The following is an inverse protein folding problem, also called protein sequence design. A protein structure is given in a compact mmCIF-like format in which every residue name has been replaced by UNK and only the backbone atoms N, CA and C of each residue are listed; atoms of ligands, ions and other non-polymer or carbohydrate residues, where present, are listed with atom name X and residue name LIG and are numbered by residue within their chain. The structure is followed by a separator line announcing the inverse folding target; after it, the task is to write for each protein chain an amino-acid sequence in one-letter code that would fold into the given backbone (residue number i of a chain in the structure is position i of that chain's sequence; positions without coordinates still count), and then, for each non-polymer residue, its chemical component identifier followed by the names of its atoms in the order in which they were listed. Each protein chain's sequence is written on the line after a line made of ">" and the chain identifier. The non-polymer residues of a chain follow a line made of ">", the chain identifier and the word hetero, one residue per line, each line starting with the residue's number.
data_IF_568913351523
#
_entry.id   IF_568913351523
#
_cell.length_a   1.000
_cell.length_b   1.000
_cell.length_c   1.000
_cell.angle_alpha   90.00
_cell.angle_beta   90.00
_cell.angle_gamma   90.00
#
_symmetry.space_group_name_H-M   'P 1'
#
loop_
_entity.id
_entity.type
_entity.pdbx_description
1 polymer ?
#
# COMPACT_ATOMS: atom_id res chain seq x y z
N UNK A 1 18.97 -12.56 -18.46
CA UNK A 1 17.89 -11.74 -18.19
C UNK A 1 17.58 -10.84 -19.33
N UNK A 2 16.21 -10.96 -20.02
CA UNK A 2 15.80 -10.07 -21.03
C UNK A 2 15.46 -8.29 -20.16
N UNK A 3 15.87 -7.54 -21.05
CA UNK A 3 15.17 -6.22 -20.66
C UNK A 3 13.98 -6.15 -20.42
N UNK A 4 13.49 -6.78 -21.17
CA UNK A 4 11.90 -7.28 -21.05
C UNK A 4 11.38 -7.70 -19.66
N UNK A 5 12.39 -8.47 -19.29
CA UNK A 5 11.98 -9.74 -18.18
C UNK A 5 11.74 -8.95 -16.90
N UNK A 6 12.84 -7.88 -16.84
CA UNK A 6 13.38 -6.58 -15.64
C UNK A 6 11.86 -5.87 -15.98
N UNK A 7 11.23 -5.20 -16.50
CA UNK A 7 9.89 -4.61 -16.86
C UNK A 7 8.85 -5.37 -16.42
N UNK A 8 8.36 -6.58 -16.83
CA UNK A 8 7.60 -6.83 -16.34
C UNK A 8 7.63 -7.54 -14.63
N UNK A 9 8.56 -7.82 -14.51
CA UNK A 9 8.85 -7.81 -12.84
C UNK A 9 8.68 -6.90 -12.24
N UNK A 10 9.56 -6.17 -12.71
CA UNK A 10 9.06 -4.55 -12.45
C UNK A 10 8.39 -4.34 -12.49
N UNK A 11 6.90 -3.95 -13.03
CA UNK A 11 5.37 -3.81 -12.81
C UNK A 11 4.65 -4.52 -12.26
N UNK A 12 5.12 -6.03 -12.17
CA UNK A 12 4.21 -6.80 -11.36
C UNK A 12 4.71 -6.50 -9.74
N UNK A 13 5.67 -5.87 -9.04
CA UNK A 13 5.94 -6.08 -8.20
C UNK A 13 5.85 -4.51 -7.72
N UNK A 14 5.44 -3.53 -8.23
CA UNK A 14 4.82 -2.27 -8.04
C UNK A 14 3.68 -2.13 -7.90
N UNK A 15 2.76 -3.46 -8.27
CA UNK A 15 1.48 -3.60 -8.03
C UNK A 15 1.31 -4.17 -6.82
N UNK A 16 2.22 -4.51 -6.25
CA UNK A 16 1.68 -4.75 -4.48
C UNK A 16 1.92 -3.76 -3.80
N UNK A 17 2.45 -2.67 -4.18
CA UNK A 17 2.78 -1.43 -3.41
C UNK A 17 1.60 -0.82 -3.77
N UNK A 18 1.01 -0.61 -5.01
CA UNK A 18 -0.53 0.00 -5.52
C UNK A 18 -1.55 -0.79 -4.93
N UNK A 19 -1.60 -1.83 -4.00
CA UNK A 19 -2.56 -3.19 -3.81
C UNK A 19 -2.66 -2.26 -2.07
N UNK A 20 -1.26 -2.49 -1.72
CA UNK A 20 -1.26 -2.09 0.00
C UNK A 20 -1.76 -0.67 0.16
N UNK A 21 -1.62 -0.29 -0.47
CA UNK A 21 -2.01 1.67 -0.54
C UNK A 21 -3.38 1.36 -0.56
N UNK A 22 -4.03 0.83 -1.54
CA UNK A 22 -5.68 0.93 -1.47
C UNK A 22 -6.37 0.33 0.04
N UNK A 23 -5.51 -0.70 0.15
CA UNK A 23 -5.65 -1.15 1.44
C UNK A 23 -5.69 -0.55 2.55
N UNK A 24 -4.87 0.24 2.87
CA UNK A 24 -4.48 0.92 4.19
C UNK A 24 -5.52 2.18 3.66
N UNK A 25 -5.55 2.92 2.72
CA UNK A 25 -6.62 3.83 2.64
C UNK A 25 -8.10 3.42 2.79
N UNK A 26 -8.65 2.38 2.09
CA UNK A 26 -9.79 1.87 2.76
C UNK A 26 -9.75 1.54 4.64
N UNK A 27 -8.87 1.18 5.17
CA UNK A 27 -9.03 0.64 6.52
C UNK A 27 -9.34 2.23 6.46
N UNK A 28 -8.01 3.41 6.74
CA UNK A 28 -8.48 4.66 7.23
C UNK A 28 -10.07 5.60 7.42
N UNK A 29 -10.49 4.88 6.12
CA UNK A 29 -11.97 5.83 5.61
C UNK A 29 -12.73 4.75 6.55
N UNK A 30 -12.66 3.78 6.27
CA UNK A 30 -13.75 2.29 7.04
C UNK A 30 -13.50 3.02 9.03
N UNK A 31 -12.34 3.19 9.43
CA UNK A 31 -12.04 3.89 10.74
C UNK A 31 -12.85 4.94 10.92
N UNK A 32 -12.84 6.18 10.32
CA UNK A 32 -13.03 7.59 10.27
C UNK A 32 -14.57 7.39 10.20
N UNK A 33 -15.23 6.62 9.16
CA UNK A 33 -16.49 6.22 8.95
C UNK A 33 -17.32 6.01 10.12
N UNK A 34 -16.53 4.36 10.67
CA UNK A 34 -17.45 4.09 12.46
C UNK A 34 -17.06 5.16 13.79
N UNK A 35 -16.10 5.93 13.39
CA UNK A 35 -15.71 6.92 14.82
C UNK A 35 -16.14 8.22 14.57
N UNK A 36 -16.92 8.66 13.01
CA UNK A 36 -17.86 9.56 12.76
C UNK A 36 -19.27 8.98 13.72
N UNK A 37 -19.80 7.72 13.10
CA UNK A 37 -21.25 7.32 13.56
C UNK A 37 -20.88 7.20 15.09
N UNK A 38 -20.40 6.87 15.47
CA UNK A 38 -20.31 6.55 17.20
C UNK A 38 -20.26 8.34 17.87
N UNK A 39 -19.57 9.00 17.40
CA UNK A 39 -19.58 10.51 17.64
C UNK A 39 -21.29 11.19 17.32
N UNK A 40 -21.59 11.23 16.06
CA UNK A 40 -23.10 11.61 15.84
C UNK A 40 -23.68 10.91 16.45
N UNK A 41 -24.19 9.50 16.81
CA UNK A 41 -24.89 8.78 17.41
C UNK A 41 -24.55 8.99 18.92
N UNK A 42 -24.11 9.83 19.58
CA UNK A 42 -23.93 10.01 21.12
C UNK A 42 -23.91 8.79 21.67
N UNK A 43 -22.70 7.95 21.18
CA UNK A 43 -23.27 6.64 22.14
C UNK A 43 -21.98 6.84 22.97
N UNK A 44 -22.54 6.27 23.83
CA UNK A 44 -21.78 6.29 25.02
C UNK A 44 -20.80 4.90 25.53
N UNK A 45 -19.27 5.29 26.06
CA UNK A 45 -18.56 4.27 25.82
C UNK A 45 -16.91 4.46 25.58
N UNK A 46 -16.55 3.34 25.58
CA UNK A 46 -15.10 3.55 24.79
C UNK A 46 -15.11 4.49 22.91
N UNK A 47 -14.32 5.10 22.66
CA UNK A 47 -14.04 5.26 21.17
C UNK A 47 -13.65 3.68 20.56
N UNK A 48 -14.16 2.90 19.27
CA UNK A 48 -13.80 2.36 18.36
C UNK A 48 -12.06 2.52 18.46
N UNK A 49 -11.08 1.67 18.94
CA UNK A 49 -10.20 2.01 18.41
C UNK A 49 -10.10 0.95 17.23
N UNK A 50 -10.36 1.12 15.95
CA UNK A 50 -9.77 0.27 14.43
C UNK A 50 -8.44 0.64 14.26
N UNK A 51 -7.77 -0.62 14.67
CA UNK A 51 -6.16 -0.68 14.30
C UNK A 51 -5.80 -0.52 12.66
N UNK A 52 -5.23 0.42 12.08
CA UNK A 52 -5.28 0.76 11.28
C UNK A 52 -3.79 0.56 10.53
N UNK A 53 -3.42 -0.27 9.63
CA UNK A 53 -2.28 -0.45 8.93
C UNK A 53 -1.47 0.31 8.89
N UNK A 54 -0.43 0.56 9.87
CA UNK A 54 0.72 1.46 9.62
C UNK A 54 1.60 1.12 8.33
N UNK A 55 2.33 2.35 7.85
CA UNK A 55 3.21 2.21 7.04
C UNK A 55 4.17 0.88 6.75
N UNK A 56 5.03 0.78 7.91
CA UNK A 56 6.25 -0.17 8.47
C UNK A 56 5.09 -1.54 9.17
N UNK A 57 3.51 -1.50 9.62
CA UNK A 57 3.22 -3.14 9.47
C UNK A 57 3.46 -4.24 8.97
N UNK A 58 3.73 -3.52 7.02
CA UNK A 58 4.15 -4.86 6.06
C UNK A 58 5.29 -4.49 5.92
N UNK A 59 6.68 -4.32 5.83
CA UNK A 59 7.76 -3.85 5.56
C UNK A 59 8.00 -4.66 4.30
N UNK A 60 7.56 -5.92 3.77
CA UNK A 60 7.73 -6.03 2.89
C UNK A 60 7.36 -5.32 1.18
N UNK A 61 6.01 -4.71 1.61
CA UNK A 61 5.93 -3.78 0.75
C UNK A 61 6.65 -2.27 0.23
N UNK A 62 7.00 -1.64 1.47
CA UNK A 62 8.07 -0.61 0.82
C UNK A 62 9.03 -1.08 -0.01
N UNK A 63 9.96 -2.37 0.72
CA UNK A 63 10.95 -3.37 0.00
C UNK A 63 10.75 -3.64 -1.08
N UNK A 64 9.72 -4.07 -1.17
CA UNK A 64 9.47 -4.57 -2.95
C UNK A 64 8.79 -3.56 -3.85
N UNK A 65 8.58 -2.51 -3.22
CA UNK A 65 8.01 -1.01 -4.13
C UNK A 65 9.09 -0.46 -4.53
N UNK A 66 10.44 -0.57 -3.60
CA UNK A 66 11.76 0.30 -3.40
C UNK A 66 12.37 -1.00 -4.89
N UNK A 67 12.30 -1.70 -4.75
CA UNK A 67 12.89 -3.32 -5.64
C UNK A 67 12.87 -2.91 -6.69
N UNK A 68 10.71 -2.79 -7.25
CA UNK A 68 10.57 -2.40 -8.75
C UNK A 68 10.65 -0.95 -9.23
N UNK A 69 10.73 0.31 -8.31
CA UNK A 69 12.26 0.84 -9.12
C UNK A 69 12.84 0.74 -9.65
N UNK A 70 14.13 0.29 -9.07
CA UNK A 70 15.20 -0.37 -9.71
C UNK A 70 15.63 -1.01 -10.52
N UNK A 71 14.11 -2.31 -10.84
CA UNK A 71 14.33 -3.52 -11.74
C UNK A 71 13.91 -2.21 -12.97
N UNK A 72 12.89 -1.26 -12.38
CA UNK A 72 12.19 -0.67 -14.07
C UNK A 72 13.02 0.63 -14.40
N UNK A 73 14.14 0.62 -13.92
CA UNK A 73 15.09 1.79 -14.16
C UNK A 73 16.06 1.05 -14.74
N UNK A 74 16.45 -0.20 -14.45
CA UNK A 74 17.56 -1.07 -15.43
C UNK A 74 16.90 -1.58 -16.42
N UNK A 75 15.60 -1.64 -16.53
CA UNK A 75 14.95 -2.06 -17.82
C UNK A 75 15.00 -1.41 -18.72
N UNK A 76 14.45 0.06 -18.11
CA UNK A 76 14.53 0.86 -19.70
C UNK A 76 16.08 1.51 -19.81
N UNK A 77 17.27 1.19 -18.39
CA UNK A 77 18.50 1.96 -19.44
C UNK A 77 19.00 0.55 -20.34
N UNK A 78 18.90 -0.30 -19.70
CA UNK A 78 18.92 -1.26 -20.89
C UNK A 78 18.53 -1.32 -22.49
N UNK A 79 17.56 -0.26 -22.67
CA UNK A 79 17.05 -0.32 -23.81
C UNK A 79 18.09 0.68 -24.55
N UNK A 80 18.39 1.65 -23.93
CA UNK A 80 19.60 2.55 -24.61
C UNK A 80 20.76 1.74 -23.96
#
# INVERSE_FOLDING_TARGET
>A
MNSFSYKVIGLFLLSSGFIYSLERISSLISTSIIKAGFFSGQMTGEVPQVTTANFLDNLFVPLLFFISLVLLILGFKKVK
#
